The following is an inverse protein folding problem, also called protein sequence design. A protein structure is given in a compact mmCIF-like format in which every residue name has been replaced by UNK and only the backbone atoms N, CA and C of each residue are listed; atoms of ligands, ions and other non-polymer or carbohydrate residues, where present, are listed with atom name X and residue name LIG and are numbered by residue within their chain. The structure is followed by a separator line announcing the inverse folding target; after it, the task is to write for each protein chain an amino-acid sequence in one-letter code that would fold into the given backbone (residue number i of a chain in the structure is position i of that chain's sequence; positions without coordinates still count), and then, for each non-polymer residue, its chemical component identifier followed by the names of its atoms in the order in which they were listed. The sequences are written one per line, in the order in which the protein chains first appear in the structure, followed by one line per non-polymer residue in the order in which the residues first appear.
data_IF_282324060158
#
_entry.id   IF_282324060158
#
_cell.length_a   1.000
_cell.length_b   1.000
_cell.length_c   1.000
_cell.angle_alpha   90.00
_cell.angle_beta   90.00
_cell.angle_gamma   90.00
#
_symmetry.space_group_name_H-M   'P 1'
#
loop_
_entity.id
_entity.type
_entity.pdbx_description
1 polymer ?
#
# COMPACT_ATOMS: atom_id res chain seq x y z
N UNK A 1 -13.13 19.10 24.08
CA UNK A 1 -14.30 18.15 23.16
C UNK A 1 -15.55 18.34 24.03
N UNK A 2 -16.50 18.93 23.44
CA UNK A 2 -17.84 19.16 23.71
C UNK A 2 -17.92 17.44 24.10
N UNK A 3 -19.36 17.57 25.23
CA UNK A 3 -19.63 15.85 25.07
C UNK A 3 -20.99 15.62 24.11
N UNK A 4 -21.27 16.40 23.08
CA UNK A 4 -21.85 16.27 21.94
C UNK A 4 -21.11 15.51 20.83
N UNK A 5 -20.07 15.72 21.02
CA UNK A 5 -18.72 15.50 19.69
C UNK A 5 -18.49 14.51 20.16
N UNK A 6 -18.21 14.12 21.12
CA UNK A 6 -18.27 12.55 21.97
C UNK A 6 -19.61 11.63 21.57
N UNK A 7 -20.13 11.74 22.08
CA UNK A 7 -21.64 11.08 21.99
C UNK A 7 -21.73 10.98 20.24
N UNK A 8 -21.36 11.88 19.72
CA UNK A 8 -21.75 11.53 18.13
C UNK A 8 -20.87 10.53 17.49
N UNK A 9 -19.01 10.68 17.89
CA UNK A 9 -18.18 9.60 17.44
C UNK A 9 -18.50 8.52 18.15
N UNK A 10 -19.69 8.46 19.37
CA UNK A 10 -19.42 7.09 20.27
C UNK A 10 -20.32 6.18 18.79
N UNK A 11 -21.45 7.04 18.59
CA UNK A 11 -22.51 6.69 17.84
C UNK A 11 -22.01 6.22 16.13
N UNK A 12 -21.17 7.21 15.93
CA UNK A 12 -20.42 6.36 14.16
C UNK A 12 -19.91 5.09 14.45
N UNK A 13 -19.16 5.13 15.61
CA UNK A 13 -18.38 4.12 15.33
C UNK A 13 -19.41 2.76 15.83
N UNK A 14 -20.13 2.77 16.70
CA UNK A 14 -21.01 1.44 17.22
C UNK A 14 -22.00 0.96 15.38
N UNK A 15 -22.18 2.11 14.96
CA UNK A 15 -22.46 2.03 13.19
C UNK A 15 -21.57 1.25 12.79
N UNK A 16 -20.34 1.71 12.84
CA UNK A 16 -19.41 1.06 11.99
C UNK A 16 -19.24 -0.44 12.39
N UNK A 17 -19.23 -0.45 13.65
CA UNK A 17 -18.58 -1.87 14.55
C UNK A 17 -19.75 -3.35 14.49
N UNK A 18 -20.99 -2.34 14.13
CA UNK A 18 -22.44 -3.34 14.07
C UNK A 18 -22.60 -3.83 12.33
N UNK A 19 -21.77 -3.12 11.45
CA UNK A 19 -21.77 -3.38 10.26
C UNK A 19 -20.16 -4.60 9.96
N UNK A 20 -19.59 -4.69 11.08
CA UNK A 20 -18.79 -5.85 10.32
C UNK A 20 -18.91 -7.25 10.49
N UNK A 21 -18.56 -7.92 9.85
CA UNK A 21 -19.27 -9.01 8.86
C UNK A 21 -18.32 -10.05 10.45
N UNK A 22 -19.22 -10.92 10.76
CA UNK A 22 -18.67 -11.92 11.54
C UNK A 22 -18.47 -11.13 13.03
N UNK A 23 -18.81 -9.66 13.46
CA UNK A 23 -18.68 -9.33 15.56
C UNK A 23 -18.73 -10.48 15.87
N UNK A 24 -20.01 -11.04 16.08
CA UNK A 24 -20.40 -11.93 17.00
C UNK A 24 -20.63 -13.46 16.51
N UNK A 25 -19.22 -13.49 16.22
CA UNK A 25 -19.20 -14.98 15.34
C UNK A 25 -18.40 -15.77 16.53
N UNK A 26 -18.98 -17.22 16.82
CA UNK A 26 -18.36 -17.76 17.70
C UNK A 26 -17.22 -19.53 17.24
N UNK A 27 -16.18 -19.48 18.07
CA UNK A 27 -15.81 -20.40 18.01
C UNK A 27 -15.39 -20.88 18.73
N UNK A 28 -15.10 -22.40 18.36
CA UNK A 28 -14.95 -23.49 19.40
C UNK A 28 -12.94 -23.58 19.77
N UNK A 29 -12.54 -23.95 20.77
CA UNK A 29 -11.51 -24.14 21.20
C UNK A 29 -11.08 -25.88 21.88
N UNK A 30 -10.10 -25.87 22.19
CA UNK A 30 -9.90 -27.18 22.79
C UNK A 30 -10.16 -27.07 24.41
N UNK A 31 -10.47 -26.02 24.79
CA UNK A 31 -11.29 -25.90 26.22
C UNK A 31 -12.18 -25.53 26.48
N UNK A 32 -12.87 -24.85 25.55
CA UNK A 32 -14.46 -24.59 25.36
C UNK A 32 -15.04 -24.31 23.91
N UNK A 33 -16.44 -25.01 23.89
CA UNK A 33 -17.10 -25.29 23.02
C UNK A 33 -17.15 -23.87 21.84
N UNK A 34 -17.87 -23.15 22.51
CA UNK A 34 -18.25 -21.95 21.88
C UNK A 34 -18.04 -20.59 22.82
N UNK A 35 -16.67 -19.80 22.01
CA UNK A 35 -16.45 -18.42 22.24
C UNK A 35 -16.31 -17.63 21.65
N UNK A 36 -16.79 -15.88 22.17
CA UNK A 36 -16.80 -14.97 20.97
C UNK A 36 -15.12 -14.79 20.63
N UNK A 37 -15.19 -14.29 18.92
CA UNK A 37 -13.90 -13.85 18.54
C UNK A 37 -13.60 -12.53 18.77
N UNK A 38 -12.61 -12.39 19.23
CA UNK A 38 -11.73 -11.04 19.67
C UNK A 38 -11.10 -10.83 18.42
N UNK A 39 -11.70 -9.93 17.60
CA UNK A 39 -10.60 -9.81 16.30
C UNK A 39 -9.70 -8.29 16.50
N UNK A 40 -8.75 -8.63 17.05
CA UNK A 40 -7.57 -7.51 17.18
C UNK A 40 -6.87 -6.98 16.36
N UNK A 41 -6.42 -7.49 15.02
CA UNK A 41 -5.25 -7.74 14.08
C UNK A 41 -5.89 -6.14 12.85
N UNK A 42 -6.29 -5.85 12.81
CA UNK A 42 -6.85 -4.33 12.11
C UNK A 42 -5.27 -3.61 11.72
N UNK A 43 -4.05 -3.59 12.31
CA UNK A 43 -3.24 -3.00 11.55
C UNK A 43 -3.07 -4.33 10.17
N UNK A 44 -3.05 -4.93 10.39
CA UNK A 44 -2.48 -6.20 9.53
C UNK A 44 -3.93 -6.26 8.72
N UNK A 45 -4.71 -6.64 8.97
CA UNK A 45 -6.02 -6.60 7.82
C UNK A 45 -7.14 -6.46 8.44
N UNK A 46 -8.15 -6.03 7.63
CA UNK A 46 -9.56 -5.56 7.37
C UNK A 46 -10.33 -6.51 8.08
N UNK A 47 -11.59 -6.79 8.34
CA UNK A 47 -12.63 -7.79 7.84
C UNK A 47 -13.53 -6.76 7.01
N UNK A 48 -14.36 -8.04 6.51
CA UNK A 48 -15.76 -7.13 5.65
C UNK A 48 -16.64 -6.54 6.02
N UNK A 49 -16.81 -5.53 5.62
CA UNK A 49 -17.92 -4.74 5.80
C UNK A 49 -19.67 -4.68 5.35
N UNK A 50 -20.15 -5.01 5.96
CA UNK A 50 -21.95 -5.52 5.49
C UNK A 50 -22.64 -4.54 4.48
N UNK A 51 -22.69 -3.58 4.86
CA UNK A 51 -23.42 -2.53 3.66
C UNK A 51 -22.17 -2.53 2.02
N UNK A 52 -20.69 -2.85 2.01
CA UNK A 52 -20.16 -2.64 1.08
C UNK A 52 -20.51 -4.16 0.42
N UNK A 53 -20.37 -5.71 0.82
CA UNK A 53 -20.81 -6.64 0.27
C UNK A 53 -22.13 -6.33 0.33
N UNK A 54 -23.27 -6.14 0.49
CA UNK A 54 -24.52 -6.46 0.18
C UNK A 54 -24.64 -5.21 -0.75
N UNK A 55 -24.20 -4.41 -1.41
CA UNK A 55 -23.89 -3.37 -2.58
C UNK A 55 -22.97 -4.23 -3.72
N UNK A 56 -21.90 -4.59 -3.46
CA UNK A 56 -21.62 -5.79 -4.17
C UNK A 56 -22.55 -6.89 -4.73
N UNK A 57 -23.20 -7.60 -3.83
CA UNK A 57 -24.01 -8.53 -4.35
C UNK A 57 -25.73 -8.03 -5.01
N UNK A 58 -25.66 -7.02 -4.53
CA UNK A 58 -26.78 -6.60 -5.12
C UNK A 58 -27.00 -5.52 -6.58
N UNK A 59 -26.24 -4.94 -6.82
CA UNK A 59 -25.98 -3.75 -7.76
C UNK A 59 -24.75 -4.36 -8.65
N UNK A 60 -23.43 -4.70 -8.52
CA UNK A 60 -22.26 -5.20 -8.81
C UNK A 60 -22.73 -6.59 -9.82
N UNK A 61 -22.42 -7.53 -8.77
CA UNK A 61 -22.64 -8.96 -9.57
C UNK A 61 -23.31 -9.31 -10.21
N UNK A 62 -24.76 -8.48 -10.40
CA UNK A 62 -25.69 -9.32 -11.53
C UNK A 62 -25.29 -8.66 -13.36
N UNK A 63 -24.23 -7.65 -12.56
CA UNK A 63 -23.57 -6.80 -14.05
C UNK A 63 -22.33 -7.11 -14.73
N UNK A 64 -21.54 -8.08 -13.61
CA UNK A 64 -19.90 -8.69 -13.83
C UNK A 64 -20.21 -9.38 -15.74
N UNK A 65 -19.48 -8.78 -16.42
CA UNK A 65 -19.11 -9.01 -17.52
C UNK A 65 -17.62 -9.19 -18.07
N UNK A 66 -16.94 -9.34 -19.04
CA UNK A 66 -15.85 -8.60 -19.48
C UNK A 66 -15.47 -7.07 -19.98
N UNK A 67 -14.61 -6.13 -19.37
CA UNK A 67 -14.68 -5.23 -19.45
C UNK A 67 -14.00 -4.50 -20.45
N UNK A 68 -14.26 -4.18 -21.34
CA UNK A 68 -13.84 -3.96 -23.01
C UNK A 68 -14.68 -4.48 -23.77
N UNK A 69 -15.88 -4.55 -23.75
CA UNK A 69 -16.82 -5.06 -24.59
C UNK A 69 -17.94 -4.03 -24.12
N UNK A 70 -18.10 -3.09 -25.27
CA UNK A 70 -19.35 -2.26 -25.33
C UNK A 70 -20.67 -2.92 -26.15
N UNK A 71 -20.72 -3.79 -26.62
CA UNK A 71 -21.58 -4.37 -27.61
C UNK A 71 -22.73 -5.35 -26.62
N UNK A 72 -22.52 -5.20 -25.63
CA UNK A 72 -23.95 -5.69 -24.63
C UNK A 72 -23.87 -4.65 -23.37
N UNK A 73 -25.08 -4.94 -22.55
CA UNK A 73 -25.43 -4.13 -21.71
C UNK A 73 -24.61 -4.11 -20.63
N UNK A 74 -24.30 -5.60 -20.31
CA UNK A 74 -23.58 -5.96 -19.14
C UNK A 74 -21.73 -5.31 -19.30
N UNK A 75 -21.43 -6.08 -20.32
CA UNK A 75 -19.96 -5.28 -20.83
C UNK A 75 -19.96 -3.74 -20.72
N UNK A 76 -20.73 -3.26 -20.96
CA UNK A 76 -20.56 -1.29 -21.36
C UNK A 76 -21.26 -1.12 -19.77
N UNK A 77 -21.87 -1.67 -19.04
CA UNK A 77 -21.80 -0.88 -17.56
C UNK A 77 -20.76 -1.53 -16.48
N UNK A 78 -19.78 -2.95 -16.92
CA UNK A 78 -18.91 -2.71 -16.12
C UNK A 78 -17.57 -1.93 -16.42
N UNK A 79 -17.76 -2.13 -18.24
CA UNK A 79 -16.50 -0.98 -18.54
C UNK A 79 -16.66 0.64 -17.66
N UNK A 80 -17.96 0.97 -17.59
CA UNK A 80 -18.37 1.98 -16.96
C UNK A 80 -17.83 2.54 -15.78
N UNK A 81 -18.40 1.18 -15.40
CA UNK A 81 -17.68 1.04 -13.99
C UNK A 81 -16.37 1.16 -12.94
N UNK A 82 -15.85 0.14 -14.27
CA UNK A 82 -13.93 0.33 -14.00
C UNK A 82 -13.91 1.73 -14.15
N UNK A 83 -13.85 2.42 -15.45
CA UNK A 83 -13.23 3.26 -15.59
C UNK A 83 -13.78 4.94 -14.42
N UNK A 84 -14.96 4.79 -14.01
CA UNK A 84 -15.21 5.68 -12.67
C UNK A 84 -14.62 5.34 -11.63
N UNK A 85 -14.48 3.74 -11.04
CA UNK A 85 -13.35 3.79 -10.42
C UNK A 85 -12.19 3.59 -10.38
N UNK A 86 -11.56 3.88 -11.44
CA UNK A 86 -10.23 4.54 -11.65
C UNK A 86 -10.20 6.32 -11.74
N UNK A 87 -11.39 6.48 -11.83
CA UNK A 87 -11.28 8.39 -12.00
C UNK A 87 -11.51 8.62 -10.29
N UNK A 88 -12.31 7.87 -9.52
CA UNK A 88 -12.36 8.39 -8.06
C UNK A 88 -11.05 8.13 -7.57
N UNK A 89 -10.19 6.40 -7.52
CA UNK A 89 -9.20 6.47 -7.09
C UNK A 89 -7.96 7.08 -7.58
N UNK A 90 -8.03 8.37 -8.99
CA UNK A 90 -6.92 9.36 -9.19
C UNK A 90 -7.54 10.42 -8.72
N UNK A 91 -8.41 10.96 -8.40
CA UNK A 91 -8.87 11.96 -8.06
C UNK A 91 -8.74 11.88 -5.93
N UNK A 92 -8.99 10.83 -5.52
CA UNK A 92 -8.12 10.35 -4.54
C UNK A 92 -7.10 10.87 -3.75
N UNK A 93 -6.20 10.45 -4.70
CA UNK A 93 -5.08 10.80 -4.71
C UNK A 93 -4.61 11.70 -5.22
N UNK A 94 -5.06 12.70 -5.36
CA UNK A 94 -4.04 13.83 -6.14
C UNK A 94 -3.78 13.36 -7.35
N UNK A 95 -3.96 12.68 -8.31
CA UNK A 95 -3.47 12.47 -9.40
C UNK A 95 -4.14 13.53 -10.43
N UNK A 96 -3.49 13.69 -11.28
CA UNK A 96 -3.62 14.55 -12.45
C UNK A 96 -4.11 14.08 -13.74
N UNK A 97 -4.26 14.45 -14.93
CA UNK A 97 -4.39 13.51 -16.24
C UNK A 97 -3.29 13.36 -16.49
N UNK A 98 -1.71 13.59 -16.74
CA UNK A 98 -0.83 12.62 -16.53
C UNK A 98 -0.11 11.81 -16.18
N UNK A 99 -1.11 11.36 -14.83
CA UNK A 99 -0.40 10.32 -13.93
C UNK A 99 -1.32 9.07 -14.92
N UNK A 100 -0.79 7.71 -14.67
CA UNK A 100 -1.60 6.44 -14.88
C UNK A 100 -1.84 5.87 -13.82
N UNK A 101 -2.72 5.20 -14.13
CA UNK A 101 -2.82 4.18 -12.94
C UNK A 101 -3.22 2.78 -13.62
N UNK A 102 -2.74 2.03 -12.78
CA UNK A 102 -2.27 0.52 -13.22
C UNK A 102 -2.54 -0.28 -12.40
N UNK A 103 -3.70 -1.50 -12.35
CA UNK A 103 -4.10 -2.24 -11.42
C UNK A 103 -3.39 -3.71 -11.95
N UNK A 104 -2.97 -4.52 -10.88
CA UNK A 104 -2.16 -5.89 -10.85
C UNK A 104 -2.86 -6.33 -9.80
N UNK A 105 -3.03 -7.56 -10.03
CA UNK A 105 -3.71 -8.58 -9.29
C UNK A 105 -2.94 -9.15 -8.28
N UNK A 106 -3.54 -9.58 -6.95
CA UNK A 106 -2.62 -10.20 -5.85
C UNK A 106 -1.93 -9.46 -5.03
N UNK A 107 -2.64 -7.81 -4.82
CA UNK A 107 -2.24 -7.01 -3.91
C UNK A 107 -0.92 -6.05 -3.88
N UNK A 108 -0.25 -5.58 -2.70
CA UNK A 108 0.42 -4.77 -2.73
C UNK A 108 1.60 -5.74 -3.42
N UNK A 109 2.12 -6.55 -3.05
CA UNK A 109 3.24 -7.34 -3.76
C UNK A 109 3.29 -7.28 -5.37
N UNK A 110 2.21 -7.57 -5.73
CA UNK A 110 2.47 -7.85 -7.28
C UNK A 110 2.69 -6.34 -7.91
N UNK A 111 2.12 -5.61 -7.13
CA UNK A 111 2.45 -4.16 -7.67
C UNK A 111 3.54 -3.67 -7.51
N UNK A 112 4.02 -3.74 -6.05
CA UNK A 112 5.68 -3.33 -6.33
C UNK A 112 6.28 -3.80 -6.96
N UNK A 113 6.30 -5.13 -7.37
CA UNK A 113 7.22 -6.30 -8.25
C UNK A 113 6.73 -5.97 -9.85
N UNK A 114 5.63 -5.27 -10.14
CA UNK A 114 5.09 -4.91 -10.88
C UNK A 114 5.95 -3.01 -11.83
N UNK A 115 5.64 -2.70 -10.38
CA UNK A 115 6.96 -0.94 -10.62
C UNK A 115 8.48 -1.64 -10.93
N UNK A 116 9.21 -2.55 -10.25
CA UNK A 116 10.10 -2.75 -10.42
C UNK A 116 10.82 -3.06 -11.80
N UNK A 117 9.65 -3.75 -12.09
CA UNK A 117 10.12 -4.36 -13.77
C UNK A 117 9.46 -3.15 -14.65
N UNK A 118 8.27 -1.98 -14.63
CA UNK A 118 8.75 -1.00 -15.37
C UNK A 118 9.77 0.16 -14.94
N UNK A 119 10.46 0.29 -13.79
CA UNK A 119 11.55 1.00 -13.75
C UNK A 119 13.01 0.07 -14.27
N UNK A 120 12.61 -0.99 -15.24
CA UNK A 120 14.00 -2.07 -15.70
C UNK A 120 15.08 -2.54 -14.44
N UNK A 121 14.89 -2.41 -13.14
CA UNK A 121 15.76 -3.17 -12.46
C UNK A 121 15.25 -4.36 -12.14
N UNK A 122 14.27 -4.75 -11.96
CA UNK A 122 13.93 -6.30 -11.87
C UNK A 122 14.81 -7.66 -12.88
N UNK A 123 15.70 -8.15 -12.65
CA UNK A 123 16.53 -8.75 -13.45
C UNK A 123 16.55 -10.31 -12.66
N UNK A 124 16.65 -11.10 -12.99
CA UNK A 124 16.79 -12.82 -13.07
C UNK A 124 18.47 -12.78 -12.29
N UNK A 125 18.09 -13.23 -11.07
CA UNK A 125 20.11 -13.42 -10.20
C UNK A 125 20.67 -13.76 -11.26
N UNK A 126 20.47 -15.27 -12.16
CA UNK A 126 21.82 -15.57 -12.97
C UNK A 126 22.31 -14.33 -14.06
N UNK A 127 21.70 -13.34 -14.33
CA UNK A 127 22.05 -12.25 -15.26
C UNK A 127 22.63 -11.10 -14.47
N UNK A 128 22.51 -11.13 -13.26
CA UNK A 128 22.96 -9.96 -12.64
C UNK A 128 25.03 -9.91 -12.75
N UNK A 129 25.31 -11.20 -12.20
CA UNK A 129 26.88 -11.11 -12.08
C UNK A 129 27.45 -11.05 -13.74
N UNK A 130 26.47 -11.35 -14.22
CA UNK A 130 27.07 -10.41 -16.31
C UNK A 130 27.05 -8.97 -16.99
N UNK A 131 26.32 -8.34 -15.99
CA UNK A 131 25.87 -7.01 -16.19
C UNK A 131 27.02 -6.21 -15.63
N UNK A 132 27.94 -5.77 -16.62
CA UNK A 132 29.37 -4.55 -15.87
C UNK A 132 28.89 -3.28 -16.06
N UNK A 133 27.50 -2.98 -14.68
CA UNK A 133 27.62 -1.66 -14.26
C UNK A 133 27.97 -0.99 -13.89
N UNK A 134 28.42 0.56 -13.68
CA UNK A 134 29.15 1.59 -13.30
C UNK A 134 27.97 1.65 -11.52
N UNK A 135 29.12 1.76 -10.37
CA UNK A 135 28.26 1.92 -9.13
C UNK A 135 27.25 3.23 -9.36
N UNK A 136 27.26 4.57 -10.58
CA UNK A 136 26.42 5.56 -10.63
C UNK A 136 24.96 4.95 -11.24
N UNK A 137 25.11 3.98 -12.05
CA UNK A 137 24.10 3.97 -12.72
C UNK A 137 23.44 2.47 -12.07
N UNK A 138 23.93 1.81 -10.89
CA UNK A 138 23.11 1.28 -9.81
C UNK A 138 22.52 1.89 -8.92
N UNK A 139 20.69 1.87 -8.97
CA UNK A 139 19.92 2.78 -8.19
C UNK A 139 20.63 2.63 -6.99
N UNK A 140 19.81 3.75 -6.03
CA UNK A 140 19.79 3.26 -4.44
C UNK A 140 18.14 3.62 -4.21
N UNK A 141 17.90 2.20 -3.14
CA UNK A 141 17.12 2.27 -2.65
C UNK A 141 16.30 2.75 -0.93
N UNK A 142 16.05 3.67 -0.78
CA UNK A 142 15.41 4.10 0.99
C UNK A 142 14.34 3.21 1.28
N UNK A 143 14.61 2.54 2.48
CA UNK A 143 13.63 1.81 2.85
C UNK A 143 13.45 2.48 4.41
N UNK A 144 12.32 2.32 5.60
CA UNK A 144 12.31 1.96 6.62
C UNK A 144 12.76 0.57 7.50
N UNK A 145 12.93 0.81 8.79
CA UNK A 145 12.78 -0.47 9.59
C UNK A 145 11.33 -0.88 9.85
N UNK A 146 9.99 -0.30 9.56
CA UNK A 146 9.09 -0.87 9.42
C UNK A 146 7.87 -1.51 8.40
N UNK A 147 9.17 -1.56 7.31
CA UNK A 147 8.53 -2.26 6.48
C UNK A 147 8.48 -3.30 6.22
N UNK A 148 6.98 -3.67 5.36
CA UNK A 148 6.47 -5.53 5.36
C UNK A 148 7.94 -6.10 4.27
N UNK A 149 8.48 -6.97 4.54
CA UNK A 149 9.00 -7.84 4.00
C UNK A 149 8.49 -8.01 2.63
N UNK A 150 7.48 -8.08 2.30
CA UNK A 150 7.39 -8.07 0.72
C UNK A 150 7.81 -6.57 0.08
N UNK A 151 7.95 -5.54 0.71
CA UNK A 151 8.43 -4.22 0.16
C UNK A 151 10.06 -4.38 0.37
N UNK A 152 10.27 -4.83 1.69
CA UNK A 152 12.05 -4.51 1.70
C UNK A 152 12.77 -5.36 0.65
N UNK A 153 12.64 -7.07 0.90
CA UNK A 153 13.11 -8.41 0.37
C UNK A 153 13.04 -7.53 -1.20
N UNK A 154 11.42 -7.50 -1.56
CA UNK A 154 11.70 -7.27 -3.08
C UNK A 154 12.50 -6.07 -3.97
N UNK A 155 13.13 -5.26 -2.78
CA UNK A 155 13.68 -4.29 -3.44
C UNK A 155 15.59 -4.89 -3.37
N UNK A 156 15.70 -5.33 -2.45
CA UNK A 156 16.87 -6.45 -2.15
C UNK A 156 17.06 -7.37 -3.33
N UNK A 157 16.09 -7.65 -3.57
CA UNK A 157 15.98 -8.92 -5.19
C UNK A 157 16.24 -7.97 -6.35
N UNK A 158 16.45 -6.57 -6.42
CA UNK A 158 16.01 -5.70 -7.52
C UNK A 158 18.24 -5.88 -8.02
N UNK A 159 18.22 -4.53 -9.32
CA UNK A 159 19.56 -4.50 -9.17
C UNK A 159 19.37 -3.15 -8.70
N UNK A 160 19.78 -2.89 -7.32
CA UNK A 160 19.62 -1.88 -6.76
C UNK A 160 20.45 -1.95 -5.84
N UNK A 161 21.37 -0.77 -4.65
CA UNK A 161 21.19 -1.07 -3.41
C UNK A 161 20.28 -0.64 -2.39
N UNK A 162 20.13 -1.25 -1.92
CA UNK A 162 19.16 -0.61 -0.42
C UNK A 162 19.72 -0.24 1.03
N UNK A 163 19.13 0.75 1.47
CA UNK A 163 19.89 1.34 2.36
C UNK A 163 18.51 1.59 3.22
N UNK A 164 18.54 1.27 4.71
CA UNK A 164 17.58 1.19 5.72
C UNK A 164 17.94 2.59 6.52
N UNK A 165 16.50 3.63 6.31
CA UNK A 165 16.92 4.87 6.96
C UNK A 165 17.37 4.52 8.34
N UNK A 166 18.09 4.81 9.33
CA UNK A 166 18.10 5.14 10.68
C UNK A 166 16.86 5.22 11.54
N UNK A 167 16.85 4.57 12.93
CA UNK A 167 15.60 5.07 13.45
C UNK A 167 16.09 6.01 14.58
N UNK A 168 15.21 7.23 14.69
CA UNK A 168 15.70 8.54 15.32
C UNK A 168 15.08 7.82 17.04
N UNK A 169 15.07 8.69 17.97
CA UNK A 169 14.99 8.46 19.37
C UNK A 169 13.77 8.01 19.71
N UNK A 170 12.83 8.96 18.78
CA UNK A 170 11.25 8.67 18.98
C UNK A 170 11.02 7.47 18.47
N UNK A 171 11.50 6.55 17.91
CA UNK A 171 10.97 5.33 17.32
C UNK A 171 10.90 5.60 15.35
N UNK A 172 10.58 6.87 14.93
CA UNK A 172 10.63 6.93 13.29
C UNK A 172 12.15 7.31 12.64
N UNK A 173 11.77 6.84 11.39
CA UNK A 173 12.81 7.40 10.81
C UNK A 173 13.31 8.49 11.25
N UNK A 174 14.66 8.62 10.63
CA UNK A 174 15.37 9.76 10.79
C UNK A 174 15.56 10.42 9.97
N UNK A 175 15.01 11.82 9.73
CA UNK A 175 15.21 12.67 8.44
C UNK A 175 16.59 12.83 8.24
N UNK A 176 17.26 13.57 9.47
CA UNK A 176 18.51 14.24 9.18
C UNK A 176 19.16 13.15 9.21
N UNK A 177 18.75 11.90 9.04
CA UNK A 177 20.02 10.67 8.96
C UNK A 177 19.99 10.80 7.41
N UNK A 178 18.61 10.13 6.92
CA UNK A 178 18.19 9.75 5.50
C UNK A 178 18.43 11.17 4.72
N UNK A 179 18.53 12.47 5.19
CA UNK A 179 19.13 13.54 4.00
C UNK A 179 20.86 13.24 3.75
N UNK A 180 21.25 13.02 5.07
CA UNK A 180 22.76 12.55 4.82
C UNK A 180 23.48 11.95 4.15
N UNK A 181 22.37 10.76 4.30
CA UNK A 181 22.23 9.72 3.15
C UNK A 181 22.22 10.18 1.44
N UNK A 182 21.21 10.76 1.58
CA UNK A 182 21.16 11.53 0.10
C UNK A 182 22.15 12.09 -0.42
N UNK A 183 22.78 12.90 0.20
CA UNK A 183 24.05 13.49 0.35
C UNK A 183 25.14 12.64 0.28
N UNK A 184 25.52 11.71 0.67
CA UNK A 184 26.46 10.55 0.50
C UNK A 184 26.56 9.64 -1.18
N UNK A 185 25.12 9.89 -1.24
CA UNK A 185 24.57 9.13 -2.19
C UNK A 185 24.36 10.04 -3.74
N UNK A 186 24.65 11.18 -3.59
CA UNK A 186 24.48 12.38 -4.44
C UNK A 186 24.23 11.50 -5.97
N UNK A 187 25.79 11.03 -6.23
CA UNK A 187 26.75 10.72 -7.14
C UNK A 187 25.40 9.71 -7.94
N UNK A 188 24.45 9.36 -7.48
CA UNK A 188 23.65 7.87 -8.47
C UNK A 188 22.88 8.26 -9.33
N UNK A 189 22.55 7.92 -10.03
CA UNK A 189 21.81 8.71 -11.24
C UNK A 189 20.02 8.41 -10.57
N UNK A 190 19.89 7.67 -10.03
CA UNK A 190 18.75 7.62 -9.68
C UNK A 190 18.27 6.47 -8.17
N UNK A 191 17.41 7.66 -7.34
CA UNK A 191 17.22 7.44 -6.16
C UNK A 191 15.87 7.08 -5.73
N UNK A 192 15.37 6.52 -5.26
CA UNK A 192 13.89 5.89 -4.82
C UNK A 192 13.80 5.62 -3.46
N UNK A 193 12.70 6.24 -2.78
CA UNK A 193 12.16 6.11 -1.63
C UNK A 193 11.09 5.22 -1.01
N UNK A 194 11.29 3.97 -0.84
CA UNK A 194 9.65 2.72 -0.82
C UNK A 194 9.52 2.58 0.46
N UNK A 195 8.70 3.94 0.80
CA UNK A 195 8.33 3.66 2.52
C UNK A 195 6.86 3.23 2.61
N UNK A 196 6.70 2.50 4.04
CA UNK A 196 5.27 2.47 4.38
C UNK A 196 4.60 3.52 4.79
N UNK A 197 3.24 3.75 4.89
CA UNK A 197 2.30 4.93 5.16
C UNK A 197 2.66 4.66 6.35
N UNK A 198 2.37 3.16 6.83
CA UNK A 198 2.14 2.95 8.30
C UNK A 198 2.28 1.49 8.37
N UNK A 199 2.81 0.90 9.37
CA UNK A 199 3.55 0.10 9.98
C UNK A 199 2.67 -1.12 10.34
N UNK A 200 2.30 -2.38 9.74
CA UNK A 200 1.18 -3.56 9.48
C UNK A 200 1.22 -4.08 10.71
N UNK A 201 2.41 -3.87 11.57
CA UNK A 201 2.28 -4.05 12.70
C UNK A 201 2.03 -3.80 14.15
N UNK A 202 2.73 -2.38 14.28
CA UNK A 202 2.16 -1.74 15.40
C UNK A 202 1.24 -0.44 14.81
N UNK A 203 0.91 0.12 13.58
CA UNK A 203 0.53 1.04 13.28
C UNK A 203 0.77 2.20 13.74
N UNK A 204 1.78 2.33 13.88
CA UNK A 204 2.74 3.56 13.79
C UNK A 204 2.49 4.10 12.34
N UNK A 205 2.77 5.52 11.82
CA UNK A 205 2.57 6.10 10.95
C UNK A 205 4.06 7.38 10.50
N UNK A 206 4.39 6.60 9.40
CA UNK A 206 5.45 7.26 9.00
C UNK A 206 5.51 8.51 8.66
N UNK A 207 6.63 9.70 8.52
CA UNK A 207 6.48 10.81 8.33
C UNK A 207 6.88 10.93 6.61
N UNK A 208 5.58 10.28 5.90
CA UNK A 208 6.24 9.80 4.90
C UNK A 208 5.90 11.03 3.40
N UNK A 209 5.43 11.98 4.18
CA UNK A 209 5.56 13.56 3.03
C UNK A 209 6.56 14.04 2.96
N UNK A 210 7.05 13.89 4.81
CA UNK A 210 8.41 15.05 4.79
C UNK A 210 9.67 13.74 4.03
N UNK A 211 9.52 12.77 4.16
CA UNK A 211 10.32 11.85 3.35
C UNK A 211 10.47 12.37 1.61
N UNK A 212 9.25 12.41 1.43
CA UNK A 212 8.87 12.41 -0.12
C UNK A 212 9.29 13.96 -0.25
N UNK A 213 8.96 14.83 0.54
CA UNK A 213 9.70 16.31 -0.08
C UNK A 213 11.12 16.79 0.35
N UNK A 214 12.09 15.59 1.43
CA UNK A 214 13.38 15.35 1.31
C UNK A 214 13.82 15.10 0.16
N UNK A 215 13.67 13.27 -0.94
CA UNK A 215 14.25 13.02 -1.44
C UNK A 215 13.96 13.93 -3.30
N UNK A 216 12.81 14.67 -3.06
CA UNK A 216 12.81 14.99 -3.91
C UNK A 216 13.54 16.59 -4.08
N UNK A 217 14.22 16.88 -3.51
CA UNK A 217 14.91 18.16 -3.16
C UNK A 217 16.41 17.58 -3.60
N UNK A 218 17.01 16.23 -2.86
CA UNK A 218 18.18 15.69 -4.50
C UNK A 218 17.64 14.66 -5.37
N UNK A 219 16.50 15.29 -6.05
CA UNK A 219 16.47 14.49 -7.44
C UNK A 219 16.27 13.27 -7.49
N UNK A 220 15.43 12.73 -6.45
CA UNK A 220 14.78 11.25 -6.28
C UNK A 220 13.71 10.84 -6.37
#
# INVERSE_FOLDING_TARGET
MTQSLQQKMTTELNEIRNNIVGIDALISTPYHESIPVVYADWTASGRMYAPIEERLMKEVYPLVANTHTETNATGKAMTKAYHEALSRIKNHVNASSQDVTICEGSGMTGVVNKFQRILGIKIHESFKQQLQLSEVDIPVVFVTHMEHHSNHISWSECLAKVIIIPVGEDGLPDLIAFENLLKQHAHRKRKFAAITAASNVTGIQTPYHEIARIIHRHEG
#
